data_IF_568112742340
#
_entry.id   IF_568112742340
#
_cell.length_a   1.000
_cell.length_b   1.000
_cell.length_c   1.000
_cell.angle_alpha   90.00
_cell.angle_beta   90.00
_cell.angle_gamma   90.00
#
_symmetry.space_group_name_H-M   'P 1'
#
loop_
_entity.id
_entity.type
_entity.pdbx_description
1 polymer ?
#
# COMPACT_ATOMS: atom_id res chain seq x y z
N UNK A 1 -18.80 8.70 -10.93
CA UNK A 1 -17.67 9.40 -10.60
C UNK A 1 -16.57 8.41 -11.69
N UNK A 2 -16.37 7.37 -10.50
CA UNK A 2 -14.94 6.32 -11.28
C UNK A 2 -15.47 6.04 -13.06
N UNK A 3 -16.59 6.26 -13.48
CA UNK A 3 -16.71 5.78 -14.74
C UNK A 3 -15.74 7.03 -16.15
N UNK A 4 -15.75 8.37 -15.13
CA UNK A 4 -15.10 9.13 -16.30
C UNK A 4 -13.97 9.67 -15.73
N UNK A 5 -13.32 8.74 -14.99
CA UNK A 5 -12.21 8.81 -14.73
C UNK A 5 -11.69 8.07 -15.96
N UNK A 6 -9.93 8.13 -16.26
CA UNK A 6 -9.46 7.66 -17.25
C UNK A 6 -8.46 6.84 -16.53
N UNK A 7 -8.29 5.17 -16.79
CA UNK A 7 -7.90 4.47 -16.08
C UNK A 7 -6.15 4.87 -16.40
N UNK A 8 -5.45 5.28 -17.62
CA UNK A 8 -4.10 6.13 -17.73
C UNK A 8 -3.91 7.20 -16.65
N UNK A 9 -5.22 8.00 -15.70
CA UNK A 9 -5.05 8.90 -15.11
C UNK A 9 -5.06 8.54 -13.48
N UNK A 10 -4.79 7.23 -13.24
CA UNK A 10 -4.88 6.98 -12.24
C UNK A 10 -3.30 5.89 -11.74
N UNK A 11 -2.92 6.25 -10.72
CA UNK A 11 -1.36 5.73 -10.28
C UNK A 11 -2.22 5.16 -8.68
N UNK A 12 -1.87 3.72 -9.12
CA UNK A 12 -2.10 2.38 -8.23
C UNK A 12 -1.00 2.27 -7.58
N UNK A 13 -1.32 1.87 -6.01
CA UNK A 13 -0.28 2.22 -4.93
C UNK A 13 -0.80 1.07 -3.67
N UNK A 14 0.01 0.02 -3.15
CA UNK A 14 0.46 -0.20 -2.15
C UNK A 14 1.84 -0.29 -1.14
N UNK A 15 1.53 -0.67 -0.26
CA UNK A 15 3.16 -0.44 0.60
C UNK A 15 2.72 -1.72 1.67
N UNK A 16 4.03 -1.90 1.96
CA UNK A 16 4.42 -3.07 2.90
C UNK A 16 5.46 -2.51 4.17
N UNK A 17 4.81 -2.91 4.82
CA UNK A 17 5.50 -2.46 6.50
C UNK A 17 5.98 -3.65 7.31
N UNK A 18 6.88 -3.29 7.85
CA UNK A 18 7.46 -3.87 9.45
C UNK A 18 7.83 -3.74 10.23
N UNK A 19 7.97 -4.25 11.36
CA UNK A 19 8.34 -3.81 13.06
C UNK A 19 10.07 -3.09 12.72
N UNK A 20 10.19 -1.69 12.71
CA UNK A 20 11.58 -0.89 12.82
C UNK A 20 12.53 -1.48 13.20
N UNK A 21 12.45 -2.48 14.25
CA UNK A 21 13.61 -3.14 14.81
C UNK A 21 12.71 -4.80 14.83
N UNK A 22 13.88 -5.72 14.57
CA UNK A 22 13.71 -7.09 14.71
C UNK A 22 12.95 -7.27 15.89
N UNK A 23 13.52 -7.00 17.28
CA UNK A 23 13.61 -7.78 18.56
C UNK A 23 13.06 -6.23 19.31
N UNK A 24 12.16 -6.81 20.47
CA UNK A 24 11.21 -6.16 21.29
C UNK A 24 12.95 -4.69 21.97
N UNK A 25 13.35 -5.58 22.22
CA UNK A 25 14.80 -5.47 23.05
C UNK A 25 15.72 -4.13 22.12
N UNK A 26 15.96 -4.38 21.29
CA UNK A 26 16.41 -3.80 20.24
C UNK A 26 15.91 -2.24 20.01
N UNK A 27 14.66 -2.10 20.53
CA UNK A 27 14.33 -0.37 20.49
C UNK A 27 14.60 0.54 22.12
N UNK A 28 14.66 1.51 21.70
CA UNK A 28 15.19 2.03 23.52
C UNK A 28 13.95 2.10 24.43
N UNK A 29 14.74 2.55 25.89
CA UNK A 29 13.65 1.98 26.69
C UNK A 29 12.43 3.03 26.80
N UNK A 30 12.80 4.22 25.98
CA UNK A 30 11.50 5.36 25.93
C UNK A 30 10.14 4.63 25.08
N UNK A 31 11.34 4.02 23.85
CA UNK A 31 9.95 3.52 22.28
C UNK A 31 8.93 2.87 23.19
N UNK A 32 10.07 1.53 23.77
CA UNK A 32 9.27 0.52 24.60
C UNK A 32 8.04 1.01 25.80
N UNK A 33 8.52 1.84 26.44
CA UNK A 33 7.46 3.00 27.29
C UNK A 33 6.33 3.67 26.45
N UNK A 34 6.49 4.02 25.18
CA UNK A 34 5.49 4.81 24.42
C UNK A 34 4.68 3.82 23.20
N UNK A 35 5.07 2.96 23.25
CA UNK A 35 4.44 1.19 22.54
C UNK A 35 3.76 1.13 23.39
N UNK A 36 3.53 0.40 24.41
CA UNK A 36 3.17 0.03 26.12
C UNK A 36 1.89 1.36 26.13
N UNK A 37 2.35 2.65 26.00
CA UNK A 37 1.34 3.65 26.06
C UNK A 37 0.59 3.42 24.74
N UNK A 38 0.31 3.24 24.09
CA UNK A 38 0.28 3.86 22.52
C UNK A 38 -1.24 2.42 22.42
N UNK A 39 -0.47 0.87 22.81
CA UNK A 39 -1.44 -0.28 22.42
C UNK A 39 -2.52 -0.63 23.48
N UNK A 40 -1.72 -0.48 24.87
CA UNK A 40 -2.88 -0.67 25.75
C UNK A 40 -4.45 0.25 25.81
N UNK A 41 -4.34 1.01 25.02
CA UNK A 41 -5.71 1.42 25.12
C UNK A 41 -6.63 0.54 23.84
N UNK A 42 -5.76 0.01 22.71
CA UNK A 42 -6.27 -0.31 21.96
C UNK A 42 -5.98 -2.18 21.32
N UNK A 43 -5.66 -3.05 22.27
CA UNK A 43 -5.05 -4.27 22.50
C UNK A 43 -6.70 -4.99 22.38
N UNK A 44 -6.57 -5.48 21.48
CA UNK A 44 -8.18 -6.34 21.32
C UNK A 44 -7.63 -7.57 22.24
N UNK A 45 -8.95 -8.32 22.60
CA UNK A 45 -9.11 -9.08 24.03
C UNK A 45 -8.25 -10.54 23.20
N UNK A 46 -8.25 -10.37 21.86
CA UNK A 46 -7.69 -12.13 21.36
C UNK A 46 -6.14 -11.88 21.67
N UNK A 47 -5.67 -10.74 21.46
CA UNK A 47 -3.98 -10.68 21.55
C UNK A 47 -3.80 -10.27 23.11
N UNK A 48 -4.59 -10.91 24.17
CA UNK A 48 -4.39 -10.80 25.56
C UNK A 48 -3.31 -11.51 26.03
N UNK A 49 -3.22 -12.72 25.64
CA UNK A 49 -1.91 -13.49 25.76
C UNK A 49 -0.99 -13.42 25.25
N UNK A 50 -1.14 -12.67 24.29
CA UNK A 50 0.81 -12.16 23.43
C UNK A 50 1.39 -11.63 24.45
N UNK A 51 2.72 -11.94 24.99
CA UNK A 51 3.99 -11.26 24.90
C UNK A 51 3.90 -9.82 24.85
N UNK A 52 4.81 -8.97 25.31
CA UNK A 52 4.88 -7.93 24.75
C UNK A 52 5.77 -7.64 23.40
N UNK A 53 6.73 -9.06 23.57
CA UNK A 53 8.07 -8.63 22.51
C UNK A 53 7.00 -9.52 20.84
N UNK A 54 5.77 -10.77 21.31
CA UNK A 54 5.01 -11.04 20.08
C UNK A 54 3.97 -9.87 19.36
N UNK A 55 3.69 -9.18 20.88
CA UNK A 55 2.62 -8.31 20.03
C UNK A 55 3.52 -7.12 19.28
N UNK A 56 4.29 -6.47 20.07
CA UNK A 56 5.36 -5.76 19.07
C UNK A 56 5.48 -6.39 17.66
N UNK A 57 6.40 -7.36 17.93
CA UNK A 57 6.61 -8.48 16.41
C UNK A 57 5.52 -8.19 15.70
N UNK A 58 4.07 -8.48 15.63
CA UNK A 58 3.00 -8.89 14.79
C UNK A 58 2.16 -7.70 14.65
N UNK A 59 2.05 -6.47 15.68
CA UNK A 59 1.70 -5.25 15.46
C UNK A 59 2.16 -4.42 14.80
N UNK A 60 3.50 -4.45 15.19
CA UNK A 60 4.30 -2.82 15.15
C UNK A 60 4.34 -2.02 13.75
N UNK A 61 4.37 -3.20 12.24
CA UNK A 61 4.35 -2.68 11.31
C UNK A 61 3.25 -1.83 10.61
N UNK A 62 2.17 -1.74 11.25
CA UNK A 62 0.66 -1.53 11.19
C UNK A 62 0.41 0.24 12.09
N UNK A 63 1.68 0.54 12.71
CA UNK A 63 1.80 1.70 13.32
C UNK A 63 3.13 2.36 13.04
N UNK A 64 3.18 3.27 11.82
CA UNK A 64 4.09 3.98 11.13
C UNK A 64 5.06 4.48 12.37
N UNK A 65 4.35 4.88 13.78
CA UNK A 65 5.71 5.16 14.50
C UNK A 65 6.56 4.40 15.51
N UNK A 66 6.35 3.08 15.11
CA UNK A 66 6.95 1.60 15.37
C UNK A 66 7.33 0.50 14.40
N UNK A 67 6.96 1.05 13.00
CA UNK A 67 6.94 0.31 12.04
C UNK A 67 7.91 1.18 10.93
N UNK A 68 8.68 0.50 9.84
CA UNK A 68 9.09 0.85 8.28
C UNK A 68 8.72 0.29 7.34
N UNK A 69 8.69 1.32 6.10
CA UNK A 69 8.22 1.02 4.83
C UNK A 69 9.62 0.14 4.10
N UNK A 70 8.96 -0.71 3.73
CA UNK A 70 10.37 -1.61 3.28
C UNK A 70 10.24 -2.04 1.63
N UNK A 71 9.01 -1.83 1.22
CA UNK A 71 8.52 -1.66 -0.63
C UNK A 71 7.32 -0.93 -0.62
N UNK A 72 7.23 -0.29 -1.71
CA UNK A 72 6.46 0.26 -2.03
C UNK A 72 6.03 -0.24 -3.74
N UNK A 73 4.77 -0.50 -4.14
CA UNK A 73 4.74 -1.20 -5.58
C UNK A 73 3.43 0.61 -6.24
N UNK A 74 4.11 0.50 -7.32
CA UNK A 74 2.72 1.44 -7.77
C UNK A 74 2.99 0.79 -9.57
N UNK A 75 1.56 0.76 -10.42
CA UNK A 75 1.26 0.32 -11.08
C UNK A 75 0.73 1.56 -11.66
N UNK A 76 0.66 1.28 -13.47
CA UNK A 76 -0.46 2.46 -14.25
C UNK A 76 -0.43 1.73 -15.55
N UNK A 77 -1.47 2.19 -15.48
CA UNK A 77 -2.61 1.71 -16.93
C UNK A 77 -1.98 2.49 -18.40
N UNK A 78 -1.84 1.76 -19.52
CA UNK A 78 -1.35 2.65 -20.58
C UNK A 78 -2.41 2.05 -21.60
N UNK A 79 -2.72 3.04 -22.41
CA UNK A 79 -3.47 2.83 -23.67
C UNK A 79 -3.15 1.86 -24.43
N UNK A 80 -3.17 1.43 -25.62
CA UNK A 80 -2.68 0.71 -26.72
C UNK A 80 -2.26 2.62 -27.28
N UNK A 81 -1.17 2.20 -28.13
CA UNK A 81 -0.53 3.15 -29.23
C UNK A 81 -1.50 3.10 -30.43
N UNK A 82 -1.50 2.07 -31.19
CA UNK A 82 -2.21 1.87 -32.17
C UNK A 82 -2.85 1.04 -31.84
N UNK A 83 -4.34 1.01 -33.12
CA UNK A 83 -5.25 0.12 -33.47
C UNK A 83 -4.98 -1.47 -33.42
N UNK A 84 -5.57 -1.91 -33.11
CA UNK A 84 -5.15 -3.49 -32.45
C UNK A 84 -4.10 -3.69 -31.23
N UNK A 85 -3.42 -2.76 -30.94
CA UNK A 85 -2.50 -2.70 -29.82
C UNK A 85 -3.32 -3.63 -28.29
N UNK A 86 -3.00 -4.47 -27.87
CA UNK A 86 -3.55 -4.32 -26.16
C UNK A 86 -3.12 -3.29 -25.04
N UNK A 87 -3.67 -3.62 -24.10
CA UNK A 87 -3.17 -2.13 -23.20
C UNK A 87 -2.53 -2.72 -22.35
N UNK A 88 -1.34 -1.92 -22.04
CA UNK A 88 -0.40 -2.36 -20.78
C UNK A 88 -0.60 -1.92 -19.48
N UNK A 89 -0.37 -2.53 -18.66
CA UNK A 89 -0.08 -2.25 -16.89
C UNK A 89 1.13 -2.50 -16.47
N UNK A 90 2.28 -1.37 -16.69
CA UNK A 90 3.54 -1.23 -15.88
C UNK A 90 3.69 -1.04 -14.28
N UNK A 91 3.82 -1.94 -13.76
CA UNK A 91 4.64 -2.25 -12.14
C UNK A 91 5.88 -1.38 -12.30
N UNK A 92 6.17 -1.10 -11.01
CA UNK A 92 7.19 -0.73 -10.53
C UNK A 92 7.69 -1.15 -8.96
N UNK A 93 8.58 -1.37 -8.63
CA UNK A 93 9.06 -1.19 -7.03
C UNK A 93 9.86 -0.88 -6.48
N UNK A 94 9.59 0.05 -5.53
CA UNK A 94 10.92 0.78 -4.61
C UNK A 94 10.82 -0.16 -3.98
N UNK A 95 12.37 -1.09 -3.53
CA UNK A 95 12.05 -2.35 -1.86
C UNK A 95 13.95 -2.06 -1.74
N UNK A 96 13.75 -1.75 -0.23
CA UNK A 96 15.17 -1.76 0.36
C UNK A 96 15.15 -1.94 1.76
N UNK A 97 16.44 -2.21 2.41
CA UNK A 97 16.48 -2.12 3.54
C UNK A 97 16.78 -0.68 4.04
N UNK A 98 16.87 0.01 3.58
CA UNK A 98 17.35 1.96 3.87
C UNK A 98 16.02 2.33 3.62
N UNK A 99 14.93 2.66 4.44
CA UNK A 99 13.97 3.52 3.93
C UNK A 99 14.07 5.07 3.93
N UNK A 100 14.97 5.66 4.25
CA UNK A 100 15.37 6.79 3.77
C UNK A 100 15.07 6.96 2.52
N UNK A 101 16.20 6.23 1.38
CA UNK A 101 16.48 5.97 0.61
C UNK A 101 15.42 5.38 -0.16
N UNK A 102 14.68 4.87 0.12
CA UNK A 102 13.42 3.93 -0.52
C UNK A 102 12.42 4.78 -0.83
N UNK A 103 11.81 5.94 0.33
CA UNK A 103 11.08 6.98 0.77
C UNK A 103 11.48 8.05 -0.53
N UNK A 104 13.10 8.50 -0.62
CA UNK A 104 13.56 9.47 -1.62
C UNK A 104 13.32 9.32 -3.02
N UNK A 105 13.58 7.92 -3.37
CA UNK A 105 13.04 7.50 -4.52
C UNK A 105 11.97 7.44 -5.10
N UNK A 106 11.02 7.18 -3.82
CA UNK A 106 9.43 6.97 -4.51
C UNK A 106 8.92 8.42 -4.52
N UNK A 107 8.97 9.22 -3.37
CA UNK A 107 8.74 10.64 -3.57
C UNK A 107 9.03 11.28 -4.40
N UNK A 108 10.32 11.17 -4.97
CA UNK A 108 11.11 12.25 -6.33
C UNK A 108 9.76 11.17 -7.43
N UNK A 109 9.76 9.98 -7.97
CA UNK A 109 9.19 9.56 -8.62
C UNK A 109 7.47 10.42 -8.45
N UNK A 110 6.92 10.68 -8.02
CA UNK A 110 5.68 11.40 -7.68
C UNK A 110 5.54 12.50 -7.96
N UNK A 111 7.12 13.37 -7.60
CA UNK A 111 7.04 14.84 -7.57
C UNK A 111 7.51 15.14 -9.42
N UNK A 112 8.18 14.10 -9.83
CA UNK A 112 8.71 14.50 -11.44
C UNK A 112 7.63 13.64 -12.51
N UNK A 113 6.74 13.02 -12.10
CA UNK A 113 6.22 12.25 -13.28
C UNK A 113 4.30 12.35 -13.16
N UNK A 114 3.97 12.70 -11.65
CA UNK A 114 2.71 12.94 -11.67
C UNK A 114 2.31 13.86 -10.86
N UNK A 115 1.45 14.67 -11.61
CA UNK A 115 0.78 15.94 -11.97
C UNK A 115 -0.43 16.07 -10.73
N UNK A 116 -0.31 16.50 -9.79
CA UNK A 116 -1.63 16.60 -8.65
C UNK A 116 -2.70 16.81 -9.13
N UNK A 117 -2.84 18.16 -10.44
CA UNK A 117 -4.18 18.71 -10.89
C UNK A 117 -4.53 17.21 -11.85
N UNK A 118 -3.91 16.51 -12.22
CA UNK A 118 -4.06 15.60 -13.49
C UNK A 118 -4.16 14.03 -12.94
N UNK A 119 -3.66 13.27 -12.08
CA UNK A 119 -3.39 12.07 -11.33
C UNK A 119 -4.23 11.73 -10.66
N UNK A 120 -4.63 10.63 -9.96
CA UNK A 120 -5.33 9.85 -8.79
C UNK A 120 -4.59 9.00 -8.47
N UNK A 121 -4.51 8.99 -7.14
CA UNK A 121 -3.64 7.79 -6.41
C UNK A 121 -4.97 6.35 -6.16
N UNK A 122 -4.62 5.33 -6.47
CA UNK A 122 -5.55 4.34 -6.07
C UNK A 122 -5.03 3.42 -5.07
N UNK A 123 -5.65 3.23 -4.30
CA UNK A 123 -5.57 1.48 -3.40
C UNK A 123 -6.60 0.75 -2.77
N UNK A 124 -6.33 0.12 -1.78
CA UNK A 124 -7.29 -0.55 -0.69
C UNK A 124 -6.88 0.03 0.42
N UNK A 125 -8.05 1.08 0.97
CA UNK A 125 -7.92 1.15 2.03
C UNK A 125 -6.53 2.39 2.43
N UNK A 126 -6.15 2.77 1.24
CA UNK A 126 -5.46 3.94 0.75
C UNK A 126 -5.38 5.19 1.73
N UNK A 127 -6.67 5.40 2.20
CA UNK A 127 -7.29 6.83 2.57
C UNK A 127 -6.73 6.86 4.30
N UNK A 128 -7.07 5.63 4.71
CA UNK A 128 -7.05 5.24 5.75
C UNK A 128 -5.55 5.01 6.62
N UNK A 129 -5.14 3.87 5.31
CA UNK A 129 -3.60 3.77 5.65
C UNK A 129 -2.59 3.85 4.94
N UNK A 130 -2.34 3.24 3.98
CA UNK A 130 -0.82 4.34 2.84
C UNK A 130 -0.57 5.24 2.51
N UNK A 131 -1.48 6.25 2.52
CA UNK A 131 -1.20 7.81 2.47
C UNK A 131 -0.60 8.22 3.95
N UNK A 132 -1.92 8.13 4.55
CA UNK A 132 -1.17 8.57 6.08
C UNK A 132 0.37 8.29 6.69
N UNK A 133 0.09 6.55 6.69
CA UNK A 133 1.46 5.99 7.26
C UNK A 133 2.67 6.97 6.16
N UNK A 134 2.90 6.23 4.73
CA UNK A 134 3.77 7.32 3.96
C UNK A 134 4.33 9.05 4.60
N UNK A 135 3.24 9.17 4.34
CA UNK A 135 3.34 10.92 5.37
C UNK A 135 3.79 11.44 6.21
N UNK A 136 3.58 10.15 7.18
CA UNK A 136 4.42 10.18 8.83
C UNK A 136 5.89 9.65 8.78
N UNK A 137 6.01 8.72 7.38
CA UNK A 137 7.25 8.04 7.37
C UNK A 137 8.32 8.69 6.86
N UNK A 138 7.86 9.47 5.61
CA UNK A 138 8.64 10.68 5.35
C UNK A 138 8.95 11.89 6.29
N UNK A 139 8.03 12.50 7.08
CA UNK A 139 7.83 13.05 7.93
C UNK A 139 9.77 12.89 8.92
N UNK A 140 9.03 11.68 9.79
CA UNK A 140 9.82 10.50 10.46
C UNK A 140 11.28 10.79 10.09
N UNK A 141 12.00 10.67 8.56
CA UNK A 141 12.70 10.56 7.67
C UNK A 141 13.30 11.97 7.41
N UNK A 142 13.21 13.39 7.94
CA UNK A 142 13.07 14.03 7.58
C UNK A 142 13.10 15.12 5.93
N UNK A 143 11.93 13.97 5.15
CA UNK A 143 12.17 14.23 3.46
C UNK A 143 10.42 14.76 3.33
N UNK A 144 10.87 15.87 2.29
CA UNK A 144 9.34 16.85 2.16
C UNK A 144 8.24 16.02 1.17
N UNK A 145 7.26 16.38 1.30
CA UNK A 145 6.19 15.63 1.23
C UNK A 145 5.99 15.85 -0.42
N UNK A 146 5.62 15.44 -1.73
CA UNK A 146 5.04 16.03 -2.72
C UNK A 146 3.83 16.38 -2.54
N UNK A 147 3.22 17.32 -3.53
CA UNK A 147 2.01 18.03 -3.09
C UNK A 147 0.60 16.97 -3.09
N UNK A 148 1.18 15.65 -4.09
CA UNK A 148 -0.28 14.68 -4.40
C UNK A 148 -0.33 13.94 -2.86
N UNK A 149 0.60 14.14 -1.96
CA UNK A 149 0.55 13.17 -1.06
C UNK A 149 -0.13 14.57 0.32
N UNK A 150 0.46 15.63 0.09
CA UNK A 150 -0.19 16.80 0.99
C UNK A 150 -1.57 16.81 1.74
N UNK A 151 -1.93 16.32 2.09
CA UNK A 151 -3.65 15.95 2.15
C UNK A 151 -3.85 17.15 3.41
N UNK A 152 -3.08 17.78 3.73
CA UNK A 152 -3.77 18.88 5.00
C UNK A 152 -3.36 20.28 3.93
N UNK A 153 -2.84 20.30 3.21
CA UNK A 153 -2.97 21.82 2.21
C UNK A 153 -3.70 21.83 1.50
N UNK A 154 -5.25 20.60 1.11
CA UNK A 154 -6.14 20.40 0.24
C UNK A 154 -7.30 20.31 0.99
N UNK A 155 -8.01 20.60 0.79
CA UNK A 155 -9.95 20.14 1.05
C UNK A 155 -10.16 18.75 0.51
N UNK A 156 -10.64 17.90 1.78
CA UNK A 156 -11.12 16.60 1.47
C UNK A 156 -11.37 16.01 0.10
N UNK A 157 -12.29 17.06 -0.57
CA UNK A 157 -12.90 17.25 -1.63
C UNK A 157 -11.72 16.88 -3.10
N UNK A 158 -10.86 17.66 -3.01
CA UNK A 158 -9.66 18.30 -3.89
C UNK A 158 -8.86 17.09 -3.65
N UNK A 159 -8.83 15.79 -2.40
CA UNK A 159 -7.67 14.70 -2.75
C UNK A 159 -8.56 13.94 -3.55
N UNK A 160 -7.77 13.76 -4.12
CA UNK A 160 -7.82 12.65 -5.77
C UNK A 160 -7.09 11.35 -5.33
N UNK A 161 -7.71 10.98 -4.04
CA UNK A 161 -7.71 9.80 -3.81
C UNK A 161 -8.76 8.90 -4.17
N UNK A 162 -8.62 7.29 -4.73
CA UNK A 162 -9.53 6.31 -5.28
C UNK A 162 -9.17 5.23 -4.02
N UNK A 163 -10.25 5.35 -2.96
CA UNK A 163 -10.52 4.12 -2.09
C UNK A 163 -11.06 2.92 -2.60
N UNK A 164 -10.90 1.75 -3.19
CA UNK A 164 -11.37 0.53 -3.75
C UNK A 164 -12.22 -0.32 -2.76
N UNK A 165 -11.60 0.40 -1.32
CA UNK A 165 -12.50 -0.60 -0.07
C UNK A 165 -13.58 0.82 0.09
N UNK A 166 -13.44 2.02 -0.62
CA UNK A 166 -14.35 2.76 0.17
C UNK A 166 -15.73 3.26 -0.82
N UNK A 167 -15.40 2.84 -2.28
CA UNK A 167 -15.75 2.69 -3.75
C UNK A 167 -16.96 1.48 -3.42
N UNK A 168 -16.42 0.00 -3.00
CA UNK A 168 -17.02 -0.81 -2.78
C UNK A 168 -18.67 -0.95 -1.90
N UNK A 169 -18.29 0.44 -0.70
CA UNK A 169 -19.11 0.15 0.55
C UNK A 169 -20.49 0.67 -0.03
N UNK A 170 -20.72 1.84 -0.90
CA UNK A 170 -22.30 2.08 -1.57
C UNK A 170 -22.75 2.93 -0.24
N UNK A 171 -22.27 3.51 0.58
CA UNK A 171 -22.32 3.81 1.68
C UNK A 171 -22.89 3.60 3.35
N UNK A 172 -22.62 2.03 3.03
CA UNK A 172 -22.12 0.79 4.16
C UNK A 172 -20.76 1.56 4.55
N UNK A 173 -20.61 2.12 5.87
CA UNK A 173 -20.14 2.66 6.83
C UNK A 173 -19.02 1.67 7.87
N UNK A 174 -20.28 0.63 7.88
CA UNK A 174 -20.23 -0.43 9.52
C UNK A 174 -19.10 -1.99 9.32
N UNK A 175 -18.85 -1.56 7.56
CA UNK A 175 -17.98 -3.16 7.31
C UNK A 175 -16.87 -2.49 6.14
N UNK A 176 -15.44 -3.49 6.21
CA UNK A 176 -14.54 -3.17 6.13
C UNK A 176 -14.28 -4.32 4.91
N UNK A 177 -14.10 -4.46 3.89
CA UNK A 177 -14.31 -5.68 2.73
C UNK A 177 -12.49 -5.84 2.56
N UNK A 178 -12.20 -6.88 2.97
CA UNK A 178 -10.84 -6.75 2.25
C UNK A 178 -10.56 -7.20 0.80
N UNK A 179 -9.67 -6.75 0.45
CA UNK A 179 -8.70 -6.88 -1.27
C UNK A 179 -8.82 -8.45 -1.35
N UNK A 180 -8.53 -9.73 -0.60
CA UNK A 180 -8.82 -10.78 -1.07
C UNK A 180 -9.99 -11.06 -0.76
N UNK A 181 -11.63 -10.83 -0.28
CA UNK A 181 -12.68 -11.34 -0.36
C UNK A 181 -13.43 -10.44 -1.72
N UNK A 182 -12.99 -9.20 -1.96
CA UNK A 182 -13.50 -8.30 -2.97
C UNK A 182 -12.88 -9.21 -4.70
N UNK A 183 -11.85 -9.47 -4.28
CA UNK A 183 -11.16 -10.11 -5.61
C UNK A 183 -11.83 -11.45 -6.09
N UNK A 184 -12.39 -11.83 -5.09
CA UNK A 184 -12.77 -13.69 -4.76
C UNK A 184 -14.37 -13.28 -5.70
N UNK A 185 -14.75 -12.55 -4.58
CA UNK A 185 -16.63 -11.65 -4.98
C UNK A 185 -16.40 -11.45 -6.73
N UNK A 186 -15.53 -10.59 -7.22
CA UNK A 186 -15.50 -10.34 -8.55
C UNK A 186 -15.16 -11.14 -9.94
N UNK A 187 -14.51 -12.29 -9.24
CA UNK A 187 -13.94 -13.05 -10.03
C UNK A 187 -12.80 -12.98 -10.71
N UNK A 188 -11.58 -12.12 -10.18
CA UNK A 188 -10.51 -11.41 -10.47
C UNK A 188 -9.66 -12.85 -9.68
N UNK A 189 -8.41 -13.07 -11.16
CA UNK A 189 -7.45 -14.16 -10.10
C UNK A 189 -6.65 -13.54 -9.32
N UNK A 190 -6.52 -14.42 -8.22
CA UNK A 190 -6.52 -13.60 -6.70
C UNK A 190 -4.93 -14.55 -7.15
N UNK A 191 -3.95 -13.61 -6.47
CA UNK A 191 -2.55 -14.10 -6.70
C UNK A 191 -1.97 -15.47 -5.49
N UNK A 192 -2.91 -16.05 -5.08
CA UNK A 192 -3.10 -16.33 -3.53
C UNK A 192 -2.60 -18.15 -3.41
N UNK A 193 -1.32 -17.91 -3.52
CA UNK A 193 -0.68 -19.15 -2.69
C UNK A 193 0.52 -18.62 -2.06
N UNK A 194 0.93 -17.11 -1.71
CA UNK A 194 2.24 -17.44 -1.11
C UNK A 194 2.73 -16.80 -0.05
N UNK A 195 1.52 -15.92 0.12
CA UNK A 195 1.95 -14.56 1.48
C UNK A 195 0.80 -13.95 1.98
N UNK A 196 0.22 -14.06 2.75
CA UNK A 196 -0.63 -12.60 3.72
C UNK A 196 0.12 -11.98 4.41
N UNK A 197 -0.42 -10.68 4.39
CA UNK A 197 -0.15 -9.35 5.32
C UNK A 197 0.59 -9.43 6.37
N UNK A 198 -0.47 -10.23 7.37
CA UNK A 198 0.33 -10.76 9.16
C UNK A 198 1.43 -11.36 8.29
N UNK A 199 2.29 -11.84 7.34
CA UNK A 199 3.26 -12.45 7.79
C UNK A 199 4.56 -11.78 7.15
N UNK A 200 4.49 -10.43 6.41
CA UNK A 200 5.24 -9.90 5.92
C UNK A 200 6.51 -9.34 6.79
N UNK A 201 6.19 -9.16 8.07
CA UNK A 201 7.26 -9.34 9.24
C UNK A 201 8.34 -10.43 9.30
N UNK A 202 7.47 -11.44 9.54
CA UNK A 202 7.94 -12.86 9.00
C UNK A 202 9.50 -13.17 8.21
N UNK A 203 8.16 -13.02 6.64
CA UNK A 203 9.48 -13.17 5.73
C UNK A 203 10.36 -12.14 5.69
N UNK A 204 10.10 -10.88 6.18
CA UNK A 204 11.52 -9.31 5.97
C UNK A 204 12.39 -10.24 6.73
N UNK A 205 11.98 -10.45 8.68
CA UNK A 205 13.11 -10.93 9.33
C UNK A 205 13.73 -12.03 9.20
N UNK A 206 13.50 -13.11 9.23
CA UNK A 206 13.37 -14.67 9.16
C UNK A 206 13.61 -15.46 7.95
N UNK A 207 13.49 -14.39 6.55
CA UNK A 207 13.55 -15.71 5.54
C UNK A 207 14.33 -14.84 4.60
N UNK A 208 15.29 -16.06 3.95
CA UNK A 208 16.20 -15.14 2.83
C UNK A 208 15.23 -14.66 1.75
N UNK A 209 15.98 -14.14 1.00
CA UNK A 209 15.74 -13.05 0.15
C UNK A 209 13.92 -12.56 0.00
N UNK A 210 13.49 -12.41 1.64
CA UNK A 210 12.12 -11.76 1.95
C UNK A 210 11.88 -10.59 1.44
N UNK A 211 12.64 -9.30 1.02
CA UNK A 211 12.73 -8.03 0.21
C UNK A 211 12.25 -8.56 -1.01
N UNK A 212 12.67 -9.21 -1.57
CA UNK A 212 12.08 -9.83 -3.25
C UNK A 212 10.84 -9.99 -3.21
N UNK A 213 10.61 -11.35 -2.23
CA UNK A 213 9.18 -12.16 -2.03
C UNK A 213 8.14 -10.98 -1.55
N UNK A 214 8.65 -10.23 -0.83
CA UNK A 214 7.45 -8.96 -0.36
C UNK A 214 7.09 -8.47 -1.43
N UNK A 215 8.46 -7.53 -2.14
CA UNK A 215 8.09 -7.50 -3.42
C UNK A 215 7.13 -7.16 -4.78
N UNK A 216 7.31 -8.93 -5.04
CA UNK A 216 6.21 -9.74 -5.62
C UNK A 216 4.80 -9.80 -4.99
N UNK A 217 5.29 -10.04 -3.96
CA UNK A 217 3.49 -9.90 -3.13
C UNK A 217 2.78 -8.22 -3.38
N UNK A 218 3.51 -7.13 -2.62
CA UNK A 218 3.22 -5.98 -3.35
C UNK A 218 3.03 -5.24 -4.27
N UNK A 219 3.85 -6.08 -5.64
CA UNK A 219 3.01 -5.79 -6.87
C UNK A 219 1.42 -6.55 -7.07
N UNK A 220 1.54 -7.85 -6.86
CA UNK A 220 0.01 -8.57 -6.79
C UNK A 220 -1.15 -7.72 -6.65
N UNK A 221 -0.98 -7.34 -5.00
CA UNK A 221 -1.82 -6.18 -4.39
C UNK A 221 -2.07 -5.04 -5.25
N UNK A 222 -1.20 -4.55 -6.13
CA UNK A 222 -0.79 -3.20 -6.43
C UNK A 222 -2.17 -3.70 -8.27
N UNK A 223 -1.69 -5.13 -8.60
CA UNK A 223 -2.18 -5.48 -9.71
C UNK A 223 -3.85 -6.10 -9.69
N UNK A 224 -3.93 -6.47 -8.30
CA UNK A 224 -4.96 -6.96 -8.09
C UNK A 224 -6.19 -5.18 -7.58
N UNK A 225 -5.67 -4.57 -6.98
CA UNK A 225 -6.24 -3.12 -6.76
C UNK A 225 -6.58 -2.55 -8.65
N UNK A 226 -5.29 -3.15 -9.48
CA UNK A 226 -6.39 -2.26 -10.61
C UNK A 226 -7.24 -3.12 -11.35
N UNK A 227 -7.03 -4.39 -11.23
CA UNK A 227 -8.12 -5.28 -11.92
C UNK A 227 -9.81 -5.04 -11.25
N UNK A 228 -9.61 -4.41 -9.71
CA UNK A 228 -10.90 -4.36 -9.18
C UNK A 228 -11.28 -2.93 -10.01
N UNK A 229 -10.63 -1.92 -9.88
CA UNK A 229 -11.42 -0.76 -10.41
C UNK A 229 -11.39 -0.76 -11.91
N UNK A 230 -11.18 -1.61 -12.89
CA UNK A 230 -11.47 -2.51 -13.68
C UNK A 230 -13.05 -2.97 -13.61
N UNK A 231 -13.19 -4.16 -12.99
CA UNK A 231 -14.26 -4.36 -12.60
C UNK A 231 -15.68 -3.31 -12.49
N UNK A 232 -14.78 -2.27 -11.58
CA UNK A 232 -15.96 -1.09 -11.22
C UNK A 232 -16.67 -0.23 -12.42
N UNK A 233 -15.26 -0.39 -13.44
CA UNK A 233 -15.66 0.50 -14.67
C UNK A 233 -16.22 -0.26 -15.54
N UNK A 234 -16.67 -1.80 -16.01
CA UNK A 234 -17.49 -2.75 -16.45
C UNK A 234 -16.03 -2.72 -17.65
N UNK A 235 -14.68 -2.72 -17.19
CA UNK A 235 -13.99 -3.12 -18.39
C UNK A 235 -13.55 -4.78 -18.24
N UNK A 236 -12.73 -5.03 -19.17
CA UNK A 236 -12.38 -6.46 -18.90
C UNK A 236 -10.84 -6.48 -18.29
N UNK A 237 -10.81 -7.70 -17.84
CA UNK A 237 -9.44 -7.43 -16.77
C UNK A 237 -8.38 -7.98 -17.71
N UNK A 238 -7.28 -7.52 -17.22
CA UNK A 238 -6.29 -7.82 -17.68
C UNK A 238 -5.22 -8.70 -17.83
N UNK A 239 -4.57 -9.38 -19.09
CA UNK A 239 -3.89 -10.56 -18.68
C UNK A 239 -2.33 -10.51 -18.28
N UNK A 240 -2.59 -11.49 -18.12
CA UNK A 240 -0.62 -11.37 -18.22
C UNK A 240 0.24 -11.23 -18.76
N UNK A 241 0.48 -11.06 -19.76
CA UNK A 241 0.78 -10.37 -20.84
C UNK A 241 1.00 -9.14 -21.20
N UNK A 242 -0.21 -8.44 -20.89
CA UNK A 242 -0.65 -7.01 -20.26
C UNK A 242 0.46 -6.47 -19.66
N UNK A 243 0.68 -7.09 -17.86
CA UNK A 243 1.51 -6.69 -17.27
C UNK A 243 2.53 -6.63 -17.43
N UNK A 244 3.49 -5.66 -17.17
CA UNK A 244 5.25 -5.31 -17.50
C UNK A 244 5.90 -4.76 -16.27
N UNK A 245 6.21 -5.72 -15.62
CA UNK A 245 7.67 -5.23 -14.30
C UNK A 245 8.68 -4.58 -15.00
N UNK A 246 8.76 -3.07 -14.54
CA UNK A 246 10.06 -2.57 -14.35
C UNK A 246 10.65 -2.78 -13.10
N UNK A 247 11.80 -2.27 -13.68
CA UNK A 247 13.41 -2.89 -12.20
C UNK A 247 13.53 -1.25 -11.96
#
# INVERSE_FOLDING_TARGET
>A
MLSNIDMAAILFLDIETVPMVKQWTDLSPEMQTLWQYRTNRFKQSVDDDLTEEDYFFKKSGVYAEFGKVVCISAGIYRHPKNAGDAPSFRLKSFAGHDEAQLLTDFLQMLQTRFDPDRFYLCGHNIREFDVPYLCRRAIINGLPLPTILDVNALKPWELRFLDTMQLWKFGDYKNFTSLHLLTHLLNIPSPKEEMEGSHVAQVYWHQENGLERIANYCQQDVLAVAQVALRFKGMPLLTPEQVVVSG
#
